data_IF_570148949140
#
_entry.id   IF_570148949140
#
_cell.length_a   1.000
_cell.length_b   1.000
_cell.length_c   1.000
_cell.angle_alpha   90.00
_cell.angle_beta   90.00
_cell.angle_gamma   90.00
#
_symmetry.space_group_name_H-M   'P 1'
#
loop_
_entity.id
_entity.type
_entity.pdbx_description
1 polymer ?
#
# COMPACT_ATOMS: atom_id res chain seq x y z
N UNK A 1 7.86 6.42 -20.57
CA UNK A 1 8.02 6.84 -19.27
C UNK A 1 7.60 6.40 -18.07
N UNK A 2 8.01 6.13 -17.12
CA UNK A 2 7.14 5.11 -15.65
C UNK A 2 6.10 6.15 -15.04
N UNK A 3 5.36 6.06 -15.46
CA UNK A 3 4.59 6.08 -14.02
C UNK A 3 4.76 6.19 -12.51
N UNK A 4 4.01 6.95 -11.22
CA UNK A 4 4.79 5.95 -9.97
C UNK A 4 3.70 6.94 -9.10
N UNK A 5 3.09 5.64 -8.97
CA UNK A 5 1.80 5.75 -7.91
C UNK A 5 1.65 4.87 -6.89
N UNK A 6 1.74 5.60 -5.66
CA UNK A 6 0.93 5.66 -4.45
C UNK A 6 -0.16 4.87 -4.34
N UNK A 7 -0.13 3.15 -3.91
CA UNK A 7 -1.56 2.59 -3.95
C UNK A 7 -1.91 2.60 -2.75
N UNK A 8 -0.92 3.07 -1.55
CA UNK A 8 -1.62 3.29 -0.04
C UNK A 8 -0.20 3.89 1.05
N UNK A 9 -0.44 5.01 1.57
CA UNK A 9 0.10 5.63 2.28
C UNK A 9 0.62 4.58 3.45
N UNK A 10 1.76 4.55 3.89
CA UNK A 10 2.45 3.75 5.12
C UNK A 10 2.12 4.41 6.03
N UNK A 11 1.86 3.69 7.52
CA UNK A 11 2.25 4.80 8.76
C UNK A 11 2.47 3.92 10.08
N UNK A 12 2.91 4.67 11.05
CA UNK A 12 3.28 4.50 12.09
C UNK A 12 2.71 5.03 13.18
N UNK A 13 1.86 4.75 14.25
CA UNK A 13 1.19 5.03 15.05
C UNK A 13 0.54 4.65 16.64
N UNK A 14 0.70 4.67 17.81
CA UNK A 14 -0.22 4.05 18.52
C UNK A 14 -1.64 4.04 18.34
N UNK A 15 -1.79 2.30 18.90
CA UNK A 15 -3.35 2.30 18.87
C UNK A 15 -4.20 3.70 19.68
N UNK A 16 -3.62 3.97 20.82
CA UNK A 16 -4.05 4.89 22.18
C UNK A 16 -3.22 6.29 21.16
N UNK A 17 -4.13 7.15 21.77
CA UNK A 17 -3.50 8.45 21.58
C UNK A 17 -2.68 9.62 22.79
N UNK A 18 -2.75 8.32 23.62
CA UNK A 18 -2.18 8.69 24.52
C UNK A 18 -1.38 7.33 25.54
N UNK A 19 -0.38 7.08 24.72
CA UNK A 19 0.10 5.67 24.34
C UNK A 19 0.98 5.28 26.17
N UNK A 20 1.05 4.30 26.48
CA UNK A 20 2.06 3.77 27.79
C UNK A 20 3.10 3.07 27.19
N UNK A 21 3.90 2.83 28.19
CA UNK A 21 5.05 2.84 27.57
C UNK A 21 5.21 1.22 26.99
N UNK A 22 3.86 0.60 27.32
CA UNK A 22 4.33 -0.73 26.53
C UNK A 22 2.85 -0.89 25.22
N UNK A 23 2.68 0.14 24.81
CA UNK A 23 1.51 0.39 24.04
C UNK A 23 1.70 -0.02 22.74
N UNK A 24 1.02 -0.82 21.73
CA UNK A 24 0.83 -1.42 20.37
C UNK A 24 0.95 -0.65 19.81
N UNK A 25 1.95 -0.70 18.50
CA UNK A 25 2.41 0.08 17.54
C UNK A 25 1.36 -0.44 16.22
N UNK A 26 0.18 0.40 15.52
CA UNK A 26 -0.28 0.18 14.18
C UNK A 26 0.45 0.91 13.30
N UNK A 27 1.36 -0.40 12.68
CA UNK A 27 2.37 -0.08 11.36
C UNK A 27 1.99 -0.77 9.91
N UNK A 28 2.23 0.07 9.21
CA UNK A 28 1.76 -0.79 7.87
C UNK A 28 2.96 -0.02 7.08
N UNK A 29 3.14 -0.49 5.71
CA UNK A 29 4.32 0.32 4.83
C UNK A 29 3.95 0.98 3.90
N UNK A 30 4.20 1.42 3.04
CA UNK A 30 3.82 2.19 1.80
C UNK A 30 3.70 1.43 0.65
N UNK A 31 2.46 0.86 -0.50
CA UNK A 31 2.56 0.48 -1.27
C UNK A 31 2.46 1.28 -2.30
N UNK A 32 3.58 0.82 -3.29
CA UNK A 32 3.73 1.84 -4.87
C UNK A 32 3.76 0.85 -5.73
N UNK A 33 3.14 1.36 -7.16
CA UNK A 33 3.05 1.21 -8.00
C UNK A 33 3.65 1.52 -9.29
N UNK A 34 4.93 0.97 -9.70
CA UNK A 34 5.39 1.42 -10.84
C UNK A 34 5.18 0.75 -12.05
N UNK A 35 4.04 1.83 -13.27
CA UNK A 35 3.97 1.84 -13.99
C UNK A 35 4.96 1.50 -15.47
N UNK A 36 5.47 0.68 -16.11
CA UNK A 36 6.43 0.68 -16.94
C UNK A 36 5.49 0.34 -18.69
N UNK A 37 5.71 0.49 -19.67
CA UNK A 37 5.74 0.27 -20.84
C UNK A 37 5.73 -1.27 -20.69
N UNK A 38 5.87 -2.25 -20.51
CA UNK A 38 6.48 -3.16 -20.87
C UNK A 38 6.10 -4.52 -19.52
N UNK A 39 5.86 -3.48 -18.15
CA UNK A 39 6.15 -4.36 -16.89
C UNK A 39 5.32 -3.59 -15.71
N UNK A 40 4.97 -3.94 -15.41
CA UNK A 40 3.94 -2.83 -13.87
C UNK A 40 4.92 -3.67 -12.27
N UNK A 41 5.32 -2.89 -11.57
CA UNK A 41 6.18 -3.36 -10.79
C UNK A 41 5.38 -2.90 -9.34
N UNK A 42 4.74 -3.95 -8.76
CA UNK A 42 4.62 -3.26 -7.27
C UNK A 42 6.15 -3.51 -6.07
N UNK A 43 6.30 -2.50 -5.58
CA UNK A 43 6.99 -2.62 -4.38
C UNK A 43 6.30 -2.15 -3.16
N UNK A 44 6.49 -3.41 -2.13
CA UNK A 44 6.03 -3.75 -1.19
C UNK A 44 4.44 -4.06 -1.33
N UNK A 45 4.08 -4.82 -0.24
CA UNK A 45 2.44 -5.42 -0.21
C UNK A 45 1.71 -5.42 0.94
N UNK A 46 2.00 -4.36 1.90
CA UNK A 46 1.74 -4.43 2.95
C UNK A 46 1.60 -5.39 3.87
N UNK A 47 0.36 -5.34 5.13
CA UNK A 47 0.43 -6.62 5.53
C UNK A 47 -0.73 -7.52 5.00
N UNK A 48 -0.79 -8.74 5.11
CA UNK A 48 -1.54 -10.28 4.72
C UNK A 48 -3.01 -9.52 4.57
N UNK A 49 -3.66 -8.88 5.60
CA UNK A 49 -4.76 -8.48 5.93
C UNK A 49 -5.35 -7.30 4.99
N UNK A 50 -4.48 -6.90 4.21
CA UNK A 50 -5.16 -5.56 3.01
C UNK A 50 -4.87 -5.78 1.69
N UNK A 51 -5.14 -7.33 1.29
CA UNK A 51 -5.67 -7.61 -0.10
C UNK A 51 -6.13 -6.94 -0.42
N UNK A 52 -7.50 -7.05 0.14
CA UNK A 52 -8.87 -6.67 -0.88
C UNK A 52 -8.37 -5.07 -0.83
N UNK A 53 -7.64 -4.27 -0.11
CA UNK A 53 -6.96 -3.01 -0.47
C UNK A 53 -6.25 -3.02 -1.38
N UNK A 54 -5.19 -3.55 -2.02
CA UNK A 54 -4.50 -3.89 -2.94
C UNK A 54 -5.06 -3.77 -4.30
N UNK A 55 -6.15 -4.76 -4.31
CA UNK A 55 -7.02 -5.50 -5.22
C UNK A 55 -8.13 -4.30 -5.98
N UNK A 56 -8.30 -3.89 -5.22
CA UNK A 56 -9.79 -1.96 -5.19
C UNK A 56 -8.83 -1.12 -5.73
N UNK A 57 -7.12 -1.11 -5.52
CA UNK A 57 -6.31 0.15 -6.03
C UNK A 57 -5.47 -0.30 -7.11
N UNK A 58 -5.33 -1.52 -7.49
CA UNK A 58 -4.48 -1.60 -8.48
C UNK A 58 -5.64 -2.44 -10.03
N UNK A 59 -6.66 -1.99 -9.70
CA UNK A 59 -7.81 -2.20 -10.67
C UNK A 59 -8.25 -0.75 -11.25
N UNK A 60 -7.08 -0.27 -12.32
CA UNK A 60 -7.29 0.99 -13.08
C UNK A 60 -8.10 1.13 -14.15
N UNK A 61 -9.02 0.09 -14.33
CA UNK A 61 -10.21 -0.14 -15.17
C UNK A 61 -9.88 -0.47 -16.70
N UNK A 62 -8.78 -0.59 -16.51
CA UNK A 62 -7.96 -1.09 -17.99
C UNK A 62 -8.48 -2.89 -17.85
N UNK A 63 -9.62 -2.71 -18.94
CA UNK A 63 -9.78 -3.95 -19.26
C UNK A 63 -8.65 -4.52 -20.29
N UNK A 64 -8.19 -5.66 -20.39
CA UNK A 64 -7.51 -6.39 -20.80
C UNK A 64 -8.45 -6.36 -22.50
N UNK A 65 -8.14 -6.04 -23.17
CA UNK A 65 -8.65 -6.08 -24.78
C UNK A 65 -8.51 -7.51 -25.52
#
# INVERSE_FOLDING_TARGET
MNQIIVLSEGYSKYEEQEPKPDAPMLANCTCTLIKGPDCNVIVDTMTPWDGDLLLQQGDDGSTAG
#
